data_IF_278258590501
#
_entry.id   IF_278258590501
#
_cell.length_a   1.000
_cell.length_b   1.000
_cell.length_c   1.000
_cell.angle_alpha   90.00
_cell.angle_beta   90.00
_cell.angle_gamma   90.00
#
_symmetry.space_group_name_H-M   'P 1'
#
loop_
_entity.id
_entity.type
_entity.pdbx_description
1 polymer ?
#
# COMPACT_ATOMS: atom_id res chain seq x y z
N UNK A 1 22.82 -1.35 58.35
CA UNK A 1 23.82 -2.41 57.14
C UNK A 1 23.22 -3.75 57.08
N UNK A 2 22.40 -3.84 55.72
CA UNK A 2 23.31 -3.67 54.21
C UNK A 2 22.30 -2.94 52.98
N UNK A 3 22.28 -2.81 52.50
CA UNK A 3 21.86 -2.45 50.51
C UNK A 3 21.96 -3.74 49.60
N UNK A 4 21.34 -3.86 48.89
CA UNK A 4 21.78 -4.82 47.65
C UNK A 4 20.39 -4.63 46.79
N UNK A 5 20.64 -3.62 45.99
CA UNK A 5 20.82 -3.87 44.37
C UNK A 5 20.33 -4.62 43.23
N UNK A 6 19.76 -3.80 42.35
CA UNK A 6 20.03 -4.12 41.02
C UNK A 6 19.33 -5.49 41.09
N UNK A 7 17.98 -5.08 40.29
CA UNK A 7 17.52 -5.47 39.14
C UNK A 7 16.82 -4.51 37.98
N UNK A 8 18.09 -4.44 37.66
CA UNK A 8 18.10 -4.17 36.01
C UNK A 8 18.56 -5.13 35.29
N UNK A 9 17.96 -5.22 33.91
CA UNK A 9 18.47 -6.40 33.05
C UNK A 9 17.80 -7.39 32.84
N UNK A 10 15.99 -7.30 32.49
CA UNK A 10 16.20 -7.85 30.84
C UNK A 10 15.24 -7.27 30.17
N UNK A 11 14.69 -6.13 29.83
CA UNK A 11 14.21 -5.38 28.99
C UNK A 11 14.90 -5.97 27.74
N UNK A 12 15.14 -7.04 27.42
CA UNK A 12 15.08 -7.52 26.19
C UNK A 12 14.18 -6.60 25.12
N UNK A 13 14.68 -5.59 24.73
CA UNK A 13 13.94 -5.69 23.75
C UNK A 13 13.89 -6.50 22.59
N UNK A 14 12.43 -6.87 22.65
CA UNK A 14 11.78 -8.24 21.78
C UNK A 14 11.91 -7.29 20.02
N UNK A 15 13.06 -7.30 19.36
CA UNK A 15 12.82 -6.69 18.20
C UNK A 15 12.10 -7.35 17.67
N UNK A 16 10.68 -7.32 17.06
CA UNK A 16 9.83 -7.46 16.24
C UNK A 16 10.64 -7.69 14.87
N UNK A 17 11.56 -8.74 14.81
CA UNK A 17 11.80 -9.44 13.50
C UNK A 17 11.21 -10.44 12.57
N UNK A 18 10.10 -9.45 11.90
CA UNK A 18 9.43 -10.30 10.92
C UNK A 18 10.82 -10.93 9.50
N UNK A 19 11.03 -12.21 10.21
CA UNK A 19 11.79 -12.56 8.88
C UNK A 19 11.31 -12.49 7.69
N UNK A 20 11.98 -12.02 6.63
CA UNK A 20 11.96 -12.16 5.38
C UNK A 20 11.37 -13.51 5.28
N UNK A 21 9.70 -13.18 4.55
CA UNK A 21 8.36 -14.22 4.51
C UNK A 21 9.59 -14.33 2.56
N UNK A 22 10.52 -14.94 2.32
CA UNK A 22 10.00 -14.78 1.00
C UNK A 22 9.41 -15.61 0.33
N UNK A 23 8.83 -14.19 -0.08
CA UNK A 23 7.91 -13.91 -0.95
C UNK A 23 8.43 -14.20 -2.41
N UNK A 24 8.14 -15.47 -3.18
CA UNK A 24 8.43 -15.44 -4.78
C UNK A 24 7.52 -14.52 -5.53
N UNK A 25 8.09 -13.91 -6.60
CA UNK A 25 7.32 -13.32 -7.45
C UNK A 25 5.91 -13.74 -8.16
N UNK A 26 5.09 -13.08 -7.80
CA UNK A 26 3.49 -13.72 -8.18
C UNK A 26 3.59 -12.96 -9.42
N UNK A 27 3.03 -14.14 -10.37
CA UNK A 27 2.66 -13.52 -11.66
C UNK A 27 1.11 -13.45 -11.16
N UNK A 28 0.49 -12.50 -12.19
CA UNK A 28 -1.12 -12.54 -12.15
C UNK A 28 -1.54 -12.22 -13.82
N UNK A 29 -1.69 -13.11 -14.49
CA UNK A 29 -1.56 -13.40 -15.64
C UNK A 29 -2.66 -12.68 -16.39
N UNK A 30 -3.66 -12.45 -15.59
CA UNK A 30 -5.40 -11.89 -16.11
C UNK A 30 -4.92 -10.25 -16.65
N UNK A 31 -3.59 -9.71 -15.61
CA UNK A 31 -3.53 -8.29 -15.85
C UNK A 31 -2.09 -8.07 -16.54
N UNK A 32 -1.41 -9.04 -17.23
CA UNK A 32 0.21 -9.80 -17.25
C UNK A 32 1.12 -8.71 -16.34
N UNK A 33 0.33 -8.90 -15.30
CA UNK A 33 1.68 -8.08 -14.11
C UNK A 33 1.70 -9.16 -12.87
N UNK A 34 3.17 -8.16 -12.14
CA UNK A 34 3.59 -9.45 -11.70
C UNK A 34 4.28 -8.37 -10.82
N UNK A 35 4.00 -8.90 -9.35
CA UNK A 35 4.11 -8.37 -8.03
C UNK A 35 5.06 -9.39 -7.59
N UNK A 36 6.30 -8.18 -7.13
CA UNK A 36 7.58 -9.26 -5.91
C UNK A 36 7.60 -8.05 -4.43
N UNK A 37 7.99 -8.55 -3.67
CA UNK A 37 8.47 -7.73 -2.59
C UNK A 37 9.77 -6.73 -3.12
N UNK A 38 9.97 -5.80 -2.67
CA UNK A 38 11.45 -5.02 -2.69
C UNK A 38 11.94 -4.26 -1.48
N UNK A 39 13.08 -4.83 -1.23
CA UNK A 39 13.83 -4.01 -0.22
C UNK A 39 13.62 -2.12 -0.85
N UNK A 40 14.09 -1.24 0.39
CA UNK A 40 13.84 -0.26 0.40
C UNK A 40 14.25 0.43 -0.61
N UNK A 41 15.81 0.30 -1.49
CA UNK A 41 16.12 0.87 -2.32
C UNK A 41 15.26 0.48 -3.55
N UNK A 42 15.34 -0.75 -3.94
CA UNK A 42 14.65 -1.09 -5.09
C UNK A 42 13.16 -0.56 -5.41
N UNK A 43 12.52 -0.47 -4.39
CA UNK A 43 11.27 0.63 -3.92
C UNK A 43 11.46 1.65 -4.19
N UNK A 44 12.44 2.70 -3.68
CA UNK A 44 13.14 3.84 -4.29
C UNK A 44 13.25 4.00 -5.68
N UNK A 45 13.77 2.91 -6.31
CA UNK A 45 14.02 3.07 -7.31
C UNK A 45 12.76 2.82 -8.47
N UNK A 46 12.22 1.90 -7.63
CA UNK A 46 10.97 1.41 -8.62
C UNK A 46 9.98 2.74 -8.93
N UNK A 47 9.78 3.70 -7.41
CA UNK A 47 8.99 5.01 -7.49
C UNK A 47 9.67 5.89 -8.15
N UNK A 48 11.02 5.87 -8.64
CA UNK A 48 11.96 7.31 -9.67
C UNK A 48 11.06 6.65 -11.09
N UNK A 49 11.35 5.11 -11.46
CA UNK A 49 10.26 4.81 -12.90
C UNK A 49 9.13 5.37 -13.05
N UNK A 50 8.45 5.36 -12.01
CA UNK A 50 7.07 5.52 -11.74
C UNK A 50 6.34 6.71 -12.26
N UNK A 51 7.13 7.45 -11.32
CA UNK A 51 7.53 9.11 -11.86
C UNK A 51 7.61 9.73 -12.96
N UNK A 52 8.65 8.98 -13.46
CA UNK A 52 9.29 9.20 -14.96
C UNK A 52 8.47 9.02 -16.12
N UNK A 53 7.99 8.29 -15.82
CA UNK A 53 6.73 7.86 -16.52
C UNK A 53 5.90 8.52 -16.50
N UNK A 54 5.00 8.98 -15.59
CA UNK A 54 3.96 9.61 -15.32
C UNK A 54 4.47 10.98 -16.14
N UNK A 55 5.72 11.94 -15.71
CA UNK A 55 6.39 13.42 -16.60
C UNK A 55 6.15 12.91 -17.87
N UNK A 56 5.97 12.08 -18.53
CA UNK A 56 6.50 11.81 -19.84
C UNK A 56 4.85 12.02 -20.49
N UNK A 57 3.79 12.11 -20.03
CA UNK A 57 2.38 12.14 -20.28
C UNK A 57 2.37 13.48 -20.30
N UNK A 58 2.22 14.42 -21.14
CA UNK A 58 2.09 15.68 -21.20
C UNK A 58 0.85 16.16 -21.39
N UNK A 59 -0.30 15.52 -21.32
CA UNK A 59 -1.81 15.87 -22.10
C UNK A 59 -2.91 16.66 -20.54
N UNK A 60 -2.35 16.15 -19.61
CA UNK A 60 -3.10 16.28 -18.31
C UNK A 60 -2.59 17.31 -17.98
N UNK A 61 -1.21 17.54 -17.91
CA UNK A 61 -0.18 18.55 -17.26
C UNK A 61 -0.81 19.84 -16.86
N UNK A 62 -0.96 19.92 -18.62
CA UNK A 62 -1.47 21.45 -19.26
C UNK A 62 -2.48 22.01 -18.87
N UNK A 63 -3.90 21.17 -18.16
CA UNK A 63 -4.80 21.56 -17.28
C UNK A 63 -5.20 21.50 -16.44
N UNK A 64 -4.19 20.69 -15.24
CA UNK A 64 -4.27 21.35 -13.64
C UNK A 64 -3.04 21.95 -13.57
N UNK A 65 -2.16 23.07 -14.51
CA UNK A 65 -1.33 24.14 -14.50
C UNK A 65 -2.02 25.02 -14.20
N UNK A 66 -2.99 25.30 -14.74
CA UNK A 66 -4.55 26.24 -15.31
C UNK A 66 -5.07 26.15 -13.76
N UNK A 67 -5.23 25.13 -12.93
CA UNK A 67 -6.49 24.81 -12.27
C UNK A 67 -6.27 24.25 -11.10
N UNK A 68 -5.10 24.27 -10.64
CA UNK A 68 -4.23 24.48 -9.32
C UNK A 68 -4.06 23.10 -8.69
N UNK A 69 -5.25 22.17 -8.60
CA UNK A 69 -5.36 20.86 -8.38
C UNK A 69 -5.38 19.85 -9.23
N UNK A 70 -5.02 18.92 -9.24
CA UNK A 70 -5.19 17.73 -10.14
C UNK A 70 -4.01 16.37 -9.81
N UNK A 71 -4.18 15.49 -10.45
CA UNK A 71 -3.90 14.01 -9.91
C UNK A 71 -2.58 14.10 -10.00
N UNK A 72 -2.08 14.84 -10.96
CA UNK A 72 -0.46 14.92 -11.32
C UNK A 72 0.69 15.72 -10.07
N UNK A 73 -0.47 16.41 -9.36
CA UNK A 73 -0.33 17.22 -7.98
C UNK A 73 -0.36 16.19 -6.79
N UNK A 74 -0.93 15.49 -6.78
CA UNK A 74 -1.09 14.08 -5.57
C UNK A 74 -0.39 13.36 -5.99
N UNK A 75 -0.64 12.90 -7.18
CA UNK A 75 0.89 11.86 -7.31
C UNK A 75 2.07 12.63 -6.99
N UNK A 76 2.44 13.79 -7.06
CA UNK A 76 3.78 14.47 -6.50
C UNK A 76 3.75 13.90 -5.08
N UNK A 77 2.69 14.66 -4.82
CA UNK A 77 3.10 14.89 -2.99
C UNK A 77 3.36 13.34 -2.21
N UNK A 78 2.23 12.51 -3.01
CA UNK A 78 2.14 11.00 -2.69
C UNK A 78 3.82 10.52 -2.88
N UNK A 79 4.44 10.54 -3.64
CA UNK A 79 5.75 9.98 -4.27
C UNK A 79 7.10 10.74 -3.34
N UNK A 80 6.62 12.16 -2.86
CA UNK A 80 7.84 12.86 -1.90
C UNK A 80 7.12 12.16 -0.64
N UNK A 81 6.06 11.95 -0.05
CA UNK A 81 5.89 11.41 0.87
C UNK A 81 6.54 10.29 1.54
N UNK A 82 6.67 9.49 0.34
CA UNK A 82 7.27 8.39 0.17
C UNK A 82 8.65 8.20 0.11
N UNK A 83 9.20 9.01 -0.45
CA UNK A 83 10.78 9.48 -0.35
C UNK A 83 11.07 9.86 0.95
N UNK A 84 10.34 10.81 1.33
CA UNK A 84 10.74 11.68 2.73
C UNK A 84 10.49 10.75 3.72
N UNK A 85 9.63 9.30 4.06
CA UNK A 85 9.30 8.23 4.50
C UNK A 85 10.64 7.14 4.75
N UNK A 86 10.85 7.02 3.97
CA UNK A 86 11.91 5.58 3.37
C UNK A 86 13.06 6.19 2.79
N UNK A 87 13.99 7.47 2.50
CA UNK A 87 14.91 7.98 2.02
C UNK A 87 16.11 7.82 3.54
N UNK A 88 17.30 6.63 3.11
CA UNK A 88 18.00 6.19 4.26
C UNK A 88 18.50 8.03 5.10
N UNK A 89 19.32 8.67 4.03
CA UNK A 89 19.40 9.87 4.31
C UNK A 89 18.91 10.85 5.17
N UNK A 90 17.18 10.60 5.27
CA UNK A 90 16.35 11.53 6.27
C UNK A 90 15.76 10.26 7.63
N UNK A 91 15.99 9.43 7.40
CA UNK A 91 15.45 8.37 8.60
C UNK A 91 16.38 7.46 9.13
N UNK A 92 16.53 7.39 10.79
CA UNK A 92 17.18 6.87 11.66
C UNK A 92 16.77 5.93 12.44
N UNK A 93 16.04 4.65 11.89
CA UNK A 93 15.25 3.60 12.58
C UNK A 93 14.20 3.15 12.61
N UNK A 94 13.74 2.26 12.73
CA UNK A 94 12.15 2.14 12.55
C UNK A 94 11.12 1.91 11.61
N UNK A 95 11.87 1.15 10.75
CA UNK A 95 11.38 0.71 9.22
C UNK A 95 10.69 -0.90 9.14
N UNK A 96 11.43 -1.46 10.24
CA UNK A 96 11.62 -2.64 10.13
C UNK A 96 10.44 -3.73 9.82
N UNK A 97 8.94 -3.06 10.36
CA UNK A 97 7.79 -3.20 9.67
C UNK A 97 7.07 -3.00 8.67
N UNK A 98 7.77 -2.21 7.96
CA UNK A 98 7.18 -2.34 6.73
C UNK A 98 7.83 -3.22 5.33
N UNK A 99 6.74 -3.47 4.65
CA UNK A 99 7.10 -4.56 3.40
C UNK A 99 6.66 -3.57 2.04
N UNK A 100 7.50 -3.31 1.06
CA UNK A 100 7.32 -2.97 -0.45
C UNK A 100 6.53 -3.49 -1.25
N UNK A 101 5.97 -3.20 -1.78
CA UNK A 101 5.95 -4.48 -3.09
C UNK A 101 5.30 -3.52 -4.46
N UNK A 102 6.26 -4.04 -5.20
CA UNK A 102 6.41 -3.63 -6.54
C UNK A 102 5.83 -4.20 -7.80
N UNK A 103 4.87 -3.35 -8.40
CA UNK A 103 4.20 -4.16 -9.04
C UNK A 103 4.80 -3.73 -10.77
N UNK A 104 5.06 -4.68 -11.30
CA UNK A 104 5.75 -4.31 -13.03
C UNK A 104 4.52 -5.28 -13.76
N UNK A 105 4.44 -4.58 -15.58
CA UNK A 105 3.90 -5.31 -16.75
C UNK A 105 5.23 -4.87 -17.62
N UNK A 106 5.92 -6.12 -18.72
CA UNK A 106 6.38 -6.28 -19.36
C UNK A 106 8.02 -5.51 -18.79
N UNK A 107 8.13 -5.82 -17.94
CA UNK A 107 9.30 -5.08 -16.95
C UNK A 107 9.51 -3.56 -16.18
N UNK A 108 8.40 -2.73 -16.85
CA UNK A 108 7.82 -1.40 -16.71
C UNK A 108 6.97 -1.42 -15.04
N UNK A 109 7.45 -0.97 -14.33
CA UNK A 109 6.87 -0.01 -12.86
C UNK A 109 5.46 0.23 -13.27
N UNK A 110 4.09 -0.52 -12.63
CA UNK A 110 3.00 0.02 -13.18
C UNK A 110 2.32 0.47 -11.03
N UNK A 111 3.25 0.20 -10.51
CA UNK A 111 2.47 0.64 -9.26
C UNK A 111 3.63 0.28 -7.70
N UNK A 112 3.22 0.70 -6.77
CA UNK A 112 3.61 0.19 -5.37
C UNK A 112 3.06 0.33 -4.35
N UNK A 113 3.03 -0.80 -3.38
CA UNK A 113 2.00 -0.61 -2.39
C UNK A 113 3.30 -0.91 -1.35
N UNK A 114 2.61 -0.30 -0.14
CA UNK A 114 3.91 -0.32 1.05
C UNK A 114 2.82 -0.27 2.47
N UNK A 115 3.41 -1.93 2.75
CA UNK A 115 2.19 -2.17 3.88
C UNK A 115 3.09 -2.40 5.16
N UNK A 116 2.65 -1.59 5.80
CA UNK A 116 2.80 -1.87 7.42
C UNK A 116 2.08 -3.01 8.31
N UNK A 117 3.17 -4.01 8.84
CA UNK A 117 2.50 -5.14 9.74
C UNK A 117 1.79 -4.63 10.82
N UNK A 118 1.02 -5.22 11.38
CA UNK A 118 0.46 -5.19 12.89
C UNK A 118 1.75 -5.88 13.90
N UNK A 119 1.97 -4.89 14.59
CA UNK A 119 2.99 -5.55 16.26
C UNK A 119 1.90 -6.18 16.90
N UNK A 120 2.81 -7.17 17.32
CA UNK A 120 1.68 -8.51 18.16
C UNK A 120 1.72 -8.05 19.28
N UNK A 121 2.86 -6.88 19.90
CA UNK A 121 3.30 -6.21 21.24
C UNK A 121 2.78 -5.52 21.59
N UNK A 122 2.03 -4.18 20.64
CA UNK A 122 1.25 -3.06 20.90
C UNK A 122 -0.04 -3.17 20.70
N UNK A 123 -0.84 -2.63 22.20
CA UNK A 123 -2.08 -2.16 22.02
C UNK A 123 -2.83 -1.53 20.94
N UNK A 124 -3.67 -1.63 20.69
CA UNK A 124 -4.23 -0.82 19.73
C UNK A 124 -3.33 -0.69 18.03
N UNK A 125 -2.39 -1.89 17.73
CA UNK A 125 -1.97 -2.31 16.66
C UNK A 125 -1.78 -3.67 16.01
N UNK A 126 -2.83 -3.92 15.86
CA UNK A 126 -3.31 -5.39 15.93
C UNK A 126 -3.73 -5.89 14.49
N UNK A 127 -3.84 -4.94 13.23
CA UNK A 127 -4.18 -4.80 11.96
C UNK A 127 -2.80 -4.16 11.22
N UNK A 128 -2.95 -4.73 9.86
CA UNK A 128 -1.93 -4.36 8.74
C UNK A 128 -2.31 -3.47 8.44
N UNK A 129 -1.53 -2.52 7.81
CA UNK A 129 -2.30 -1.25 7.37
C UNK A 129 -1.46 -0.81 6.08
N UNK A 130 -2.14 -0.19 5.69
CA UNK A 130 -1.77 0.22 3.98
C UNK A 130 -0.93 1.56 4.44
N UNK A 131 0.63 2.12 4.56
CA UNK A 131 0.90 3.05 4.52
C UNK A 131 0.34 3.84 3.09
N UNK A 132 1.45 3.28 2.32
CA UNK A 132 1.08 3.94 0.47
C UNK A 132 0.87 3.26 -0.27
N UNK A 133 -0.13 3.60 -1.15
CA UNK A 133 -0.43 2.51 -2.75
C UNK A 133 -0.60 4.30 -3.86
N UNK A 134 0.55 3.51 -4.93
CA UNK A 134 0.70 4.75 -5.76
C UNK A 134 1.01 3.72 -6.82
N UNK A 135 -0.48 3.98 -7.97
CA UNK A 135 0.01 3.43 -9.14
C UNK A 135 0.15 4.30 -10.56
N UNK A 136 0.57 3.95 -11.52
CA UNK A 136 1.08 4.67 -12.71
C UNK A 136 -0.61 5.27 -13.05
N UNK A 137 -0.93 6.62 -13.71
CA UNK A 137 -2.09 7.11 -13.97
C UNK A 137 -3.03 6.55 -15.06
N UNK A 138 -1.91 5.69 -15.60
CA UNK A 138 -3.58 4.97 -16.71
C UNK A 138 -3.51 3.38 -16.70
N UNK A 139 -2.69 3.08 -15.31
CA UNK A 139 -2.96 1.62 -15.35
C UNK A 139 -4.52 1.12 -14.56
N UNK A 140 -5.25 0.39 -14.89
CA UNK A 140 -6.36 0.02 -15.08
C UNK A 140 -5.89 -1.30 -14.09
N UNK A 141 -6.58 -1.10 -12.90
CA UNK A 141 -6.94 -2.33 -11.66
C UNK A 141 -6.00 -2.77 -10.94
N UNK A 142 -4.42 -2.13 -11.27
CA UNK A 142 -3.58 -2.14 -10.29
C UNK A 142 -3.83 -2.30 -9.00
N UNK A 143 -4.55 -0.77 -8.59
CA UNK A 143 -4.38 -0.59 -7.65
C UNK A 143 -5.16 -1.92 -6.84
N UNK A 144 -6.16 -2.30 -7.45
CA UNK A 144 -7.27 -3.70 -6.96
C UNK A 144 -6.06 -4.53 -6.52
N UNK A 145 -5.62 -4.79 -7.54
CA UNK A 145 -4.63 -6.17 -7.50
C UNK A 145 -3.38 -6.17 -6.63
N UNK A 146 -3.15 -4.69 -6.24
CA UNK A 146 -1.71 -4.53 -5.02
C UNK A 146 -2.44 -4.42 -3.85
N UNK A 147 -4.18 -4.09 -3.53
CA UNK A 147 -4.84 -4.45 -2.64
C UNK A 147 -4.83 -5.91 -2.24
N UNK A 148 -5.24 -7.00 -3.39
CA UNK A 148 -5.58 -7.65 -3.13
C UNK A 148 -4.55 -8.83 -2.63
N UNK A 149 -3.05 -8.59 -3.48
CA UNK A 149 -1.72 -9.31 -3.13
C UNK A 149 -2.17 -8.97 -1.67
N UNK A 150 -1.59 -7.58 -0.70
CA UNK A 150 -1.79 -7.31 0.51
C UNK A 150 -2.71 -8.14 1.61
N UNK A 151 -3.85 -8.25 0.84
CA UNK A 151 -4.94 -8.94 1.79
C UNK A 151 -4.68 -10.45 1.98
N UNK A 152 -4.17 -11.26 0.93
CA UNK A 152 -3.53 -11.98 0.97
C UNK A 152 -2.27 -12.44 2.12
N UNK A 153 -1.26 -11.65 2.16
CA UNK A 153 -0.30 -11.64 3.17
C UNK A 153 -1.03 -11.39 4.37
N UNK A 154 -2.00 -10.58 4.74
CA UNK A 154 -2.43 -10.50 6.02
C UNK A 154 -3.13 -11.80 6.18
N UNK A 155 -3.71 -12.29 5.30
CA UNK A 155 -4.65 -14.13 5.57
C UNK A 155 -3.18 -15.01 5.96
N UNK A 156 -2.15 -14.80 4.94
CA UNK A 156 -1.57 -15.76 5.32
C UNK A 156 -0.40 -15.75 6.66
N UNK A 157 -0.39 -14.30 7.36
CA UNK A 157 0.34 -14.41 8.87
C UNK A 157 -0.84 -14.82 9.94
N UNK A 158 -1.97 -14.59 9.33
CA UNK A 158 -3.14 -15.32 9.90
C UNK A 158 -3.82 -14.00 10.71
N UNK A 159 -3.74 -12.90 10.52
CA UNK A 159 -4.90 -11.62 10.45
C UNK A 159 -6.20 -11.22 9.40
N UNK A 160 -6.69 -12.50 8.99
CA UNK A 160 -7.93 -12.66 8.47
C UNK A 160 -7.97 -12.15 7.22
N UNK A 161 -6.95 -11.11 6.63
CA UNK A 161 -6.64 -10.36 5.64
C UNK A 161 -7.56 -8.79 6.02
N UNK A 162 -7.33 -8.76 7.17
CA UNK A 162 -8.18 -7.47 7.70
C UNK A 162 -6.90 -6.43 7.30
N UNK A 163 -7.71 -4.98 6.79
CA UNK A 163 -6.16 -4.22 6.58
C UNK A 163 -7.28 -2.65 6.70
N UNK A 164 -6.34 -1.74 7.21
CA UNK A 164 -6.41 -0.97 7.77
C UNK A 164 -5.59 0.26 6.50
N UNK A 165 -6.30 1.81 6.33
CA UNK A 165 -5.31 2.75 6.02
C UNK A 165 -6.45 4.13 6.11
N UNK A 166 -5.42 5.21 6.14
CA UNK A 166 -5.55 6.24 6.43
C UNK A 166 -5.96 7.23 4.49
N UNK A 167 -6.92 7.44 3.95
CA UNK A 167 -7.34 8.08 2.93
C UNK A 167 -7.17 9.08 3.35
N UNK A 168 -6.71 9.91 2.44
CA UNK A 168 -6.94 11.12 1.42
C UNK A 168 -8.42 11.33 0.89
N UNK A 169 -8.95 12.61 0.66
CA UNK A 169 -10.47 13.04 0.75
C UNK A 169 -10.82 12.13 -1.16
N UNK A 170 -9.83 12.43 -1.97
CA UNK A 170 -10.12 11.98 -3.05
C UNK A 170 -9.76 10.63 -3.47
N UNK A 171 -9.27 9.57 -2.70
CA UNK A 171 -8.66 7.68 -2.70
C UNK A 171 -9.94 7.49 -1.97
N UNK A 172 -10.97 8.21 -1.11
CA UNK A 172 -11.91 7.57 -0.51
C UNK A 172 -12.77 6.82 -1.50
N UNK A 173 -13.08 7.30 -2.53
CA UNK A 173 -13.47 6.63 -3.67
C UNK A 173 -13.26 5.58 -3.85
N UNK A 174 -11.90 5.23 -4.12
CA UNK A 174 -10.91 4.00 -4.48
C UNK A 174 -11.65 3.03 -3.21
N UNK A 175 -10.99 3.51 -2.42
CA UNK A 175 -11.38 2.50 -1.23
C UNK A 175 -12.65 1.77 -1.18
N UNK A 176 -13.51 2.71 -0.79
CA UNK A 176 -14.86 2.16 -0.90
C UNK A 176 -15.47 1.42 -2.25
N UNK A 177 -15.28 1.68 -3.23
CA UNK A 177 -14.38 0.52 -4.38
C UNK A 177 -14.52 -0.94 -4.03
N UNK A 178 -13.61 -0.65 -3.30
CA UNK A 178 -12.65 -1.96 -2.70
C UNK A 178 -13.32 -2.46 -1.57
N UNK A 179 -14.31 -1.89 -0.82
CA UNK A 179 -15.16 -2.00 -0.15
C UNK A 179 -14.69 -2.08 1.43
N UNK A 180 -13.71 -0.79 1.33
CA UNK A 180 -13.29 -0.41 2.71
C UNK A 180 -14.31 0.43 3.13
N UNK A 181 -14.36 0.65 4.67
CA UNK A 181 -15.63 1.35 5.56
C UNK A 181 -14.91 2.52 6.24
N UNK A 182 -15.79 3.61 6.35
CA UNK A 182 -14.51 4.62 7.03
C UNK A 182 -14.88 3.94 8.52
N UNK A 183 -14.34 4.38 9.43
CA UNK A 183 -14.09 4.01 11.05
C UNK A 183 -13.96 5.67 11.65
N UNK A 184 -13.17 6.36 11.21
CA UNK A 184 -13.11 7.92 11.81
C UNK A 184 -12.26 8.44 10.81
N UNK A 185 -12.19 9.63 11.31
CA UNK A 185 -11.72 10.90 10.64
C UNK A 185 -10.44 11.47 11.52
N UNK A 186 -9.34 11.53 10.90
CA UNK A 186 -7.93 11.83 11.61
C UNK A 186 -7.06 13.14 10.72
N UNK A 187 -7.24 14.20 10.91
CA UNK A 187 -6.24 14.83 10.20
C UNK A 187 -6.66 15.46 9.08
N UNK A 188 -8.11 15.79 8.11
CA UNK A 188 -8.63 15.78 7.26
C UNK A 188 -8.43 14.26 6.55
N UNK A 189 -7.72 13.27 7.41
CA UNK A 189 -7.76 12.06 6.46
C UNK A 189 -9.04 10.78 7.09
N UNK A 190 -9.51 9.73 5.92
CA UNK A 190 -10.71 8.90 6.54
C UNK A 190 -9.51 7.94 6.93
N UNK A 191 -10.31 7.30 7.90
CA UNK A 191 -9.54 6.23 8.74
C UNK A 191 -10.37 5.24 8.15
N UNK A 192 -10.49 4.22 7.34
CA UNK A 192 -10.79 3.09 6.34
C UNK A 192 -10.40 1.70 6.83
N UNK A 193 -11.15 0.76 7.18
CA UNK A 193 -10.87 -0.42 7.23
C UNK A 193 -11.94 -1.59 6.61
N UNK A 194 -10.80 -2.37 5.62
CA UNK A 194 -11.90 -3.33 5.12
C UNK A 194 -11.60 -4.91 5.57
N UNK A 195 -12.65 -5.46 6.21
CA UNK A 195 -13.19 -6.94 6.46
C UNK A 195 -13.05 -7.92 5.15
N UNK A 196 -12.61 -8.64 3.99
CA UNK A 196 -13.20 -9.33 3.43
C UNK A 196 -13.98 -9.94 3.19
N UNK A 197 -14.68 -10.76 4.56
CA UNK A 197 -15.48 -11.82 4.80
C UNK A 197 -17.02 -11.40 4.52
N UNK A 198 -16.40 -9.82 5.34
CA UNK A 198 -18.02 -8.71 5.73
C UNK A 198 -18.20 -8.17 4.23
N UNK A 199 -17.47 -8.35 3.12
CA UNK A 199 -17.50 -7.27 1.88
C UNK A 199 -18.34 -8.01 0.98
N UNK A 200 -19.27 -7.74 0.14
CA UNK A 200 -19.65 -8.02 -0.95
C UNK A 200 -18.92 -7.95 -2.47
N UNK A 201 -17.75 -7.10 -2.21
CA UNK A 201 -17.08 -6.97 -3.31
C UNK A 201 -15.47 -8.31 -3.74
N UNK A 202 -15.56 -9.07 -2.45
CA UNK A 202 -14.59 -9.64 -2.09
C UNK A 202 -14.54 -11.44 -2.23
N UNK A 203 -14.64 -12.60 -2.77
CA UNK A 203 -14.74 -13.96 -2.58
C UNK A 203 -13.46 -14.44 -2.25
N UNK A 204 -13.45 -15.76 -1.58
CA UNK A 204 -12.38 -16.60 -1.34
C UNK A 204 -12.57 -17.94 -2.29
N UNK A 205 -11.41 -18.09 -2.83
CA UNK A 205 -11.53 -19.06 -3.82
C UNK A 205 -10.34 -19.99 -3.49
N UNK A 206 -10.17 -20.72 -3.64
CA UNK A 206 -9.17 -21.88 -2.92
C UNK A 206 -7.98 -21.01 -1.81
N UNK A 207 -8.97 -20.96 -0.83
CA UNK A 207 -8.31 -19.95 0.18
C UNK A 207 -7.57 -18.88 0.46
N UNK A 208 -7.99 -18.56 -0.76
CA UNK A 208 -7.52 -16.89 -1.38
C UNK A 208 -8.52 -15.81 -1.34
N UNK A 209 -8.57 -14.59 -0.92
CA UNK A 209 -9.51 -13.48 -1.44
C UNK A 209 -9.11 -13.07 -2.77
N UNK A 210 -10.27 -12.78 -3.32
CA UNK A 210 -9.97 -12.40 -4.57
C UNK A 210 -10.95 -10.99 -5.14
N UNK A 211 -10.99 -10.11 -5.70
CA UNK A 211 -11.41 -9.25 -6.19
C UNK A 211 -12.51 -9.26 -6.91
N UNK A 212 -14.54 -9.56 -6.56
CA UNK A 212 -15.20 -9.59 -7.80
C UNK A 212 -14.75 -8.66 -8.33
N UNK A 213 -14.72 -8.75 -10.01
CA UNK A 213 -14.86 -8.14 -11.06
C UNK A 213 -16.44 -7.81 -11.55
N UNK A 214 -16.42 -6.63 -11.53
CA UNK A 214 -17.63 -5.88 -12.11
C UNK A 214 -17.28 -5.98 -13.81
N UNK A 215 -17.97 -6.46 -14.67
CA UNK A 215 -17.75 -6.63 -16.30
C UNK A 215 -17.81 -5.01 -16.53
N UNK A 216 -16.67 -4.64 -16.77
CA UNK A 216 -16.66 -3.03 -17.74
C UNK A 216 -16.57 -3.44 -19.05
N UNK A 217 -17.72 -2.84 -19.85
CA UNK A 217 -18.11 -2.68 -21.32
C UNK A 217 -16.64 -2.42 -21.51
N UNK A 218 -15.94 -3.20 -22.75
CA UNK A 218 -15.17 -3.12 -23.49
C UNK A 218 -14.75 -1.53 -24.18
N UNK A 219 -15.50 -0.36 -23.82
CA UNK A 219 -14.95 0.86 -24.94
C UNK A 219 -15.82 1.89 -23.98
N UNK A 220 -14.89 2.25 -22.50
CA UNK A 220 -15.22 3.19 -22.02
C UNK A 220 -13.53 4.00 -21.68
N UNK A 221 -13.88 5.16 -22.26
CA UNK A 221 -11.89 5.81 -21.60
C UNK A 221 -12.64 6.37 -20.07
N UNK A 222 -11.71 5.33 -18.69
CA UNK A 222 -11.79 5.82 -17.94
C UNK A 222 -11.14 5.82 -16.59
N UNK A 223 -10.30 7.28 -17.16
CA UNK A 223 -9.86 7.81 -15.88
C UNK A 223 -9.84 7.08 -14.18
N UNK A 224 -8.43 7.75 -14.31
CA UNK A 224 -7.96 7.34 -12.60
C UNK A 224 -8.61 7.96 -11.67
N UNK A 225 -8.89 7.02 -10.60
CA UNK A 225 -8.87 7.53 -9.48
C UNK A 225 -8.10 7.05 -8.12
N UNK A 226 -7.33 8.40 -8.33
CA UNK A 226 -6.05 7.98 -6.93
C UNK A 226 -5.91 9.26 -6.39
N UNK A 227 -6.13 9.07 -4.86
CA UNK A 227 -5.29 10.26 -3.55
C UNK A 227 -5.78 11.41 -4.07
#
# INVERSE_FOLDING_TARGET
MPSREIERDNAIASTSYHPPMIMEEKIYPEYQAKIKEADQNAMLFALNKLQQNESRYWYESIREAILGDGHHSTFSKTCGSIRRCFNTAHVTGGLDNYRHFVCSVTGTTVGIIILMLAKPNIPDNDTDQIAFVVTYPNGYGYGGLLIQHVINISLTLGHQGILETRAEQDAEIFYQKLGFVTIGDFFDLKNMRLTPTNSNKWHQINGKYQLKRIPHPRNSNWQCHLL
#
